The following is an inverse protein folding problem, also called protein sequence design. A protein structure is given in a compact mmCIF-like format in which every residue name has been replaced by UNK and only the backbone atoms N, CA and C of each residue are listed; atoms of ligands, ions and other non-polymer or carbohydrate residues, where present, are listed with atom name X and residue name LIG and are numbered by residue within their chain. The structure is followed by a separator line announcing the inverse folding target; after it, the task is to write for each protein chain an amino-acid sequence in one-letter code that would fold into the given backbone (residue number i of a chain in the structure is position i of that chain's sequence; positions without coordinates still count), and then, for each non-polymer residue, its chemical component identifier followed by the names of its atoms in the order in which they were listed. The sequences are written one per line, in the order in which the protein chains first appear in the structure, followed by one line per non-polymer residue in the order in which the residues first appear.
data_IF_715743767681
#
_entry.id   IF_715743767681
#
_cell.length_a   1.000
_cell.length_b   1.000
_cell.length_c   1.000
_cell.angle_alpha   90.00
_cell.angle_beta   90.00
_cell.angle_gamma   90.00
#
_symmetry.space_group_name_H-M   'P 1'
#
loop_
_entity.id
_entity.type
_entity.pdbx_description
1 polymer ?
#
# COMPACT_ATOMS: atom_id res chain seq x y z
N UNK A 1 -0.15 79.43 7.02
CA UNK A 1 -0.43 78.89 6.00
C UNK A 1 -0.32 77.12 6.34
N UNK A 2 -0.66 76.75 6.67
CA UNK A 2 -0.49 75.24 7.31
C UNK A 2 -0.57 73.86 6.18
N UNK A 3 0.38 73.89 5.82
CA UNK A 3 0.46 72.17 4.47
C UNK A 3 0.57 71.00 5.81
N UNK A 4 -1.06 70.84 5.10
CA UNK A 4 -1.61 69.47 5.47
C UNK A 4 -0.90 68.35 4.06
N UNK A 5 -0.22 67.63 4.92
CA UNK A 5 0.00 66.84 4.29
C UNK A 5 -0.30 65.39 4.50
N UNK A 6 -1.35 65.20 4.15
CA UNK A 6 -1.87 63.66 4.25
C UNK A 6 -1.43 62.85 3.93
N UNK A 7 -0.56 62.08 4.98
CA UNK A 7 0.15 61.08 5.57
C UNK A 7 -1.28 59.86 5.47
N UNK A 8 -2.04 59.98 4.49
CA UNK A 8 -3.02 58.66 4.09
C UNK A 8 -2.77 57.73 3.35
N UNK A 9 -1.78 57.30 2.64
CA UNK A 9 -0.99 56.43 1.50
C UNK A 9 -0.21 55.77 2.19
N UNK A 10 0.34 55.38 3.03
CA UNK A 10 0.55 54.00 3.58
C UNK A 10 -0.13 53.55 3.61
N UNK A 11 -0.89 52.56 2.54
CA UNK A 11 -1.47 51.41 2.66
C UNK A 11 -0.25 49.99 2.65
N UNK A 12 0.46 49.94 4.28
CA UNK A 12 1.21 48.51 3.91
C UNK A 12 0.99 47.56 4.02
N UNK A 13 0.72 47.06 2.96
CA UNK A 13 -0.17 45.60 2.68
C UNK A 13 -0.87 45.11 4.37
N UNK A 14 -1.86 45.53 3.78
CA UNK A 14 -2.96 45.04 4.78
C UNK A 14 -3.98 43.76 4.21
N UNK A 15 -3.07 42.85 5.07
CA UNK A 15 -3.69 41.31 5.38
C UNK A 15 -4.03 40.53 4.44
N UNK A 16 -2.37 39.19 4.09
CA UNK A 16 -2.93 38.47 3.87
C UNK A 16 -3.36 37.42 4.71
N UNK A 17 -4.28 37.36 4.80
CA UNK A 17 -4.98 36.07 5.58
C UNK A 17 -3.97 34.91 5.10
N UNK A 18 -3.60 33.92 6.32
CA UNK A 18 -3.42 32.73 6.46
C UNK A 18 -4.54 31.65 6.24
N UNK A 19 -4.94 31.37 4.97
CA UNK A 19 -5.52 29.89 4.51
C UNK A 19 -4.75 28.97 5.98
N UNK A 20 -4.94 27.99 6.59
CA UNK A 20 -4.57 27.05 6.90
C UNK A 20 -5.01 25.46 6.34
N UNK A 21 -4.68 25.09 5.35
CA UNK A 21 -4.89 24.07 4.99
C UNK A 21 -4.76 22.58 5.54
N UNK A 22 -5.20 22.42 6.64
CA UNK A 22 -4.75 21.51 8.05
C UNK A 22 -5.39 20.67 8.04
N UNK A 23 -6.69 20.23 6.69
CA UNK A 23 -7.76 19.23 6.60
C UNK A 23 -6.66 17.61 6.22
N UNK A 24 -6.69 16.65 7.32
CA UNK A 24 -5.86 15.41 6.65
C UNK A 24 -7.52 14.10 7.36
N UNK A 25 -7.07 13.22 6.60
CA UNK A 25 -8.13 12.13 6.80
C UNK A 25 -7.46 10.70 7.12
N UNK A 26 -8.69 10.15 8.44
CA UNK A 26 -8.40 9.21 9.15
C UNK A 26 -7.77 8.34 8.43
N UNK A 27 -6.44 7.69 9.22
CA UNK A 27 -5.48 6.61 8.03
C UNK A 27 -6.39 5.55 7.77
N UNK A 28 -6.24 4.64 6.65
CA UNK A 28 -6.73 3.53 6.51
C UNK A 28 -6.52 2.17 6.65
N UNK A 29 -5.47 2.64 7.13
CA UNK A 29 -4.76 1.29 7.15
C UNK A 29 -4.58 -0.08 5.94
N UNK A 30 -3.99 0.93 4.90
CA UNK A 30 -3.56 0.05 3.76
C UNK A 30 -2.43 -0.97 3.93
N UNK A 31 -2.20 -1.81 2.77
CA UNK A 31 -1.02 -2.20 2.96
C UNK A 31 -0.74 -4.53 3.23
N UNK A 32 -0.33 -4.74 3.20
CA UNK A 32 0.20 -6.02 3.02
C UNK A 32 -0.29 -6.27 4.88
N UNK A 33 -1.24 -7.74 4.47
CA UNK A 33 -1.96 -8.37 6.03
C UNK A 33 -1.11 -9.56 6.44
N UNK A 34 -0.32 -10.40 5.21
CA UNK A 34 0.55 -11.43 5.65
C UNK A 34 1.75 -11.13 4.85
N UNK A 35 2.15 -12.00 5.20
CA UNK A 35 4.31 -11.97 4.81
C UNK A 35 3.98 -13.42 3.50
N UNK A 36 5.70 -13.29 2.93
CA UNK A 36 5.32 -14.15 1.83
C UNK A 36 6.29 -15.44 3.13
N UNK A 37 5.68 -16.54 2.23
CA UNK A 37 5.87 -18.28 3.10
C UNK A 37 5.33 -18.03 4.61
N UNK A 38 4.26 -17.63 4.66
CA UNK A 38 3.10 -17.48 5.74
C UNK A 38 1.96 -18.39 5.30
N UNK A 39 1.71 -19.55 6.38
CA UNK A 39 0.41 -19.98 6.60
C UNK A 39 -0.39 -19.51 6.82
N UNK A 40 -1.74 -19.35 5.76
CA UNK A 40 -2.90 -18.64 5.93
C UNK A 40 -4.21 -19.85 5.80
N UNK A 41 -5.31 -19.31 6.63
CA UNK A 41 -6.68 -20.13 6.44
C UNK A 41 -7.58 -19.54 5.10
N UNK A 42 -8.06 -20.16 4.67
CA UNK A 42 -9.03 -19.74 3.62
C UNK A 42 -10.26 -18.23 3.83
N UNK A 43 -10.17 -17.45 3.55
CA UNK A 43 -11.17 -15.91 3.79
C UNK A 43 -10.37 -14.91 4.59
N UNK A 44 -8.85 -15.63 4.98
CA UNK A 44 -7.66 -14.34 5.31
C UNK A 44 -7.63 -13.51 4.22
N UNK A 45 -7.49 -12.05 4.88
CA UNK A 45 -7.07 -11.00 3.74
C UNK A 45 -5.50 -11.01 4.25
N UNK A 46 -5.07 -10.87 2.41
CA UNK A 46 -3.53 -10.91 2.45
C UNK A 46 -3.31 -9.52 2.16
N UNK A 47 -4.20 -8.67 1.47
CA UNK A 47 -3.43 -7.54 0.91
C UNK A 47 -4.94 -6.72 0.93
N UNK A 48 -4.69 -5.15 1.50
CA UNK A 48 -5.66 -4.15 1.28
C UNK A 48 -5.29 -2.92 0.28
N UNK A 49 -5.53 -2.80 -0.32
CA UNK A 49 -4.82 -2.01 -1.55
C UNK A 49 -6.24 -1.02 -1.98
N UNK A 50 -5.55 0.07 -2.75
CA UNK A 50 -6.59 1.32 -3.69
C UNK A 50 -6.05 0.84 -5.44
N UNK A 51 -6.84 0.45 -5.99
CA UNK A 51 -6.95 0.05 -7.41
C UNK A 51 -5.92 -1.50 -6.76
N UNK A 52 -5.50 -1.89 -8.08
CA UNK A 52 -4.85 -3.02 -8.05
C UNK A 52 -3.19 -3.03 -8.36
N UNK A 53 -1.99 -3.05 -6.89
CA UNK A 53 -0.92 -2.65 -7.61
C UNK A 53 -0.51 -4.23 -7.01
N UNK A 54 -1.24 -5.10 -6.30
CA UNK A 54 -0.75 -6.65 -6.67
C UNK A 54 -2.44 -7.36 -7.07
N UNK A 55 -1.63 -8.40 -8.33
CA UNK A 55 -2.87 -8.72 -8.94
C UNK A 55 -3.19 -10.23 -7.94
N UNK A 56 -4.58 -10.44 -8.31
CA UNK A 56 -4.73 -11.59 -7.75
C UNK A 56 -3.96 -12.64 -8.83
N UNK A 57 -3.40 -14.28 -7.98
CA UNK A 57 -2.89 -15.01 -8.38
C UNK A 57 -3.86 -16.29 -8.11
N UNK A 58 -3.14 -17.47 -8.08
CA UNK A 58 -3.44 -18.60 -8.39
C UNK A 58 -4.78 -18.72 -6.31
N UNK A 59 -5.72 -19.42 -6.52
CA UNK A 59 -6.25 -19.31 -5.39
C UNK A 59 -6.43 -18.19 -4.54
N UNK A 60 -6.07 -16.83 -4.87
CA UNK A 60 -6.50 -15.24 -4.25
C UNK A 60 -7.55 -14.63 -5.18
N UNK A 61 -8.50 -14.36 -4.47
CA UNK A 61 -10.03 -13.41 -4.75
C UNK A 61 -9.19 -12.33 -4.98
N UNK A 62 -10.46 -11.28 -5.57
CA UNK A 62 -10.45 -9.84 -5.06
C UNK A 62 -11.43 -9.69 -4.71
N UNK A 63 -11.99 -8.91 -3.71
CA UNK A 63 -12.90 -8.08 -3.17
C UNK A 63 -13.47 -6.64 -4.10
N UNK A 64 -14.64 -6.36 -3.76
CA UNK A 64 -15.14 -5.02 -4.69
C UNK A 64 -14.34 -3.51 -3.82
N UNK A 65 -13.77 -3.72 -2.86
CA UNK A 65 -12.59 -2.61 -2.39
C UNK A 65 -10.90 -3.00 -2.81
N UNK A 66 -10.81 -3.90 -4.03
CA UNK A 66 -9.81 -4.28 -3.89
C UNK A 66 -8.84 -5.40 -3.09
N UNK A 67 -9.34 -5.22 -2.10
CA UNK A 67 -8.28 -6.54 -1.42
C UNK A 67 -8.58 -8.00 -1.98
N UNK A 68 -7.28 -8.44 -1.70
CA UNK A 68 -7.33 -9.50 -1.71
C UNK A 68 -7.29 -10.56 -0.54
N UNK A 69 -7.62 -11.63 -0.91
CA UNK A 69 -8.03 -12.49 0.02
C UNK A 69 -7.58 -14.08 0.06
N UNK A 70 -7.49 -14.95 0.76
CA UNK A 70 -7.41 -16.33 0.18
C UNK A 70 -8.74 -17.65 -0.14
N UNK A 71 -8.41 -17.84 -0.86
CA UNK A 71 -9.72 -18.98 -1.18
C UNK A 71 -9.79 -20.33 -1.17
N UNK A 72 -7.91 -20.51 -0.30
CA UNK A 72 -7.88 -21.90 0.00
C UNK A 72 -6.68 -21.88 0.98
N UNK A 73 -6.75 -23.04 2.02
CA UNK A 73 -5.97 -22.87 3.66
C UNK A 73 -4.57 -23.12 2.28
N UNK A 74 -2.94 -22.43 2.68
CA UNK A 74 -2.10 -22.86 2.61
C UNK A 74 -0.67 -21.45 2.80
N UNK A 75 0.22 -21.70 2.20
CA UNK A 75 1.44 -20.82 1.84
C UNK A 75 0.98 -19.59 0.89
N UNK A 76 1.36 -18.03 1.87
CA UNK A 76 1.54 -17.24 0.58
C UNK A 76 2.36 -17.14 -0.23
N UNK A 77 2.30 -16.90 -1.38
CA UNK A 77 3.61 -16.62 -2.04
C UNK A 77 3.48 -15.26 -3.27
N UNK A 78 4.18 -13.79 -2.89
CA UNK A 78 4.21 -12.86 -3.59
C UNK A 78 4.96 -13.37 -5.02
N UNK A 79 5.00 -12.99 -5.86
CA UNK A 79 5.28 -13.64 -7.89
C UNK A 79 5.58 -12.14 -8.78
N UNK A 80 6.43 -12.03 -9.23
CA UNK A 80 6.46 -11.14 -10.18
C UNK A 80 5.73 -11.27 -11.39
N UNK A 81 4.84 -10.66 -11.95
CA UNK A 81 3.75 -10.86 -12.73
C UNK A 81 4.25 -10.92 -14.03
N UNK A 82 5.14 -10.60 -15.08
CA UNK A 82 5.91 -10.17 -16.18
C UNK A 82 6.77 -9.41 -15.78
N UNK A 83 6.75 -8.26 -16.38
CA UNK A 83 7.72 -7.01 -16.19
C UNK A 83 7.44 -5.95 -15.09
N UNK A 84 6.61 -5.15 -14.71
CA UNK A 84 6.52 -4.03 -13.83
C UNK A 84 5.53 -4.65 -12.95
N UNK A 85 4.42 -5.88 -13.53
CA UNK A 85 3.26 -5.91 -12.04
C UNK A 85 3.74 -7.33 -11.07
N UNK A 86 3.01 -7.21 -10.31
CA UNK A 86 3.69 -8.27 -9.15
C UNK A 86 2.00 -8.94 -8.79
N UNK A 87 1.86 -10.07 -8.32
CA UNK A 87 0.83 -11.16 -8.20
C UNK A 87 1.05 -11.59 -6.49
N UNK A 88 -0.08 -12.05 -5.83
CA UNK A 88 0.14 -12.84 -4.75
C UNK A 88 -0.78 -14.27 -5.23
N UNK A 89 -0.47 -15.28 -4.69
CA UNK A 89 -0.67 -17.04 -5.36
C UNK A 89 -0.85 -17.39 -3.82
N UNK A 90 -1.80 -18.49 -3.51
CA UNK A 90 -1.39 -19.57 -2.40
C UNK A 90 -1.43 -20.83 -2.38
N UNK A 91 -0.49 -21.59 -2.03
CA UNK A 91 -0.17 -22.89 -2.70
C UNK A 91 -0.11 -23.93 -1.18
N UNK A 92 -0.72 -24.88 -1.35
CA UNK A 92 -0.72 -25.86 -0.30
C UNK A 92 0.44 -26.41 0.39
N UNK A 93 1.74 -25.88 -0.84
CA UNK A 93 2.91 -26.55 0.16
C UNK A 93 3.67 -25.43 -0.06
N UNK A 94 4.78 -25.55 0.84
CA UNK A 94 5.58 -24.87 0.85
C UNK A 94 7.07 -24.61 0.11
N UNK A 95 6.85 -23.75 -1.06
CA UNK A 95 8.31 -23.46 -1.94
C UNK A 95 9.28 -23.78 -1.11
N UNK A 96 9.86 -24.95 -1.02
CA UNK A 96 11.36 -24.87 -0.52
C UNK A 96 12.02 -24.39 -1.62
N UNK A 97 13.19 -23.51 -1.69
CA UNK A 97 14.20 -23.10 -2.84
C UNK A 97 15.22 -24.51 -2.86
N UNK A 98 15.19 -25.58 -3.69
CA UNK A 98 15.90 -26.77 -3.74
C UNK A 98 16.80 -26.27 -4.18
N UNK A 99 17.54 -24.84 -4.30
CA UNK A 99 19.18 -24.73 -4.37
C UNK A 99 19.78 -24.62 -3.33
N UNK A 100 18.89 -24.47 -2.21
CA UNK A 100 19.75 -24.16 -0.76
C UNK A 100 19.70 -25.91 0.00
N UNK A 101 18.96 -26.96 -0.51
CA UNK A 101 18.77 -28.27 -0.10
C UNK A 101 20.03 -28.88 -0.58
N UNK A 102 20.26 -28.63 -2.17
CA UNK A 102 21.76 -29.59 -2.48
C UNK A 102 23.04 -29.02 -1.90
N UNK A 103 23.25 -27.81 -1.28
CA UNK A 103 24.28 -26.97 -0.94
C UNK A 103 24.54 -27.42 0.58
N UNK A 104 23.63 -27.92 1.48
CA UNK A 104 24.12 -28.81 2.63
C UNK A 104 23.88 -29.98 2.60
N UNK A 105 23.81 -30.68 1.60
CA UNK A 105 24.06 -32.19 1.07
C UNK A 105 25.12 -32.36 0.74
N UNK A 106 25.97 -31.50 -0.15
CA UNK A 106 27.60 -31.44 -0.57
C UNK A 106 28.07 -31.05 0.48
N UNK A 107 28.12 -30.27 1.88
CA UNK A 107 28.58 -30.43 2.51
C UNK A 107 28.83 -31.02 3.95
#
# INVERSE_FOLDING_TARGET
MLLKLNLQFFAHKKGGGSTSNGRDSNSKRLGAKRADGQFVLAGNILYKQRGTHIHPGKNVGRGGDDTLFALIDGYVSFERKGRDKKQVSIYTERKVNEKAVETVIEA
#
